data_IF_236887869953
#
_entry.id   IF_236887869953
#
_cell.length_a   1.000
_cell.length_b   1.000
_cell.length_c   1.000
_cell.angle_alpha   90.00
_cell.angle_beta   90.00
_cell.angle_gamma   90.00
#
_symmetry.space_group_name_H-M   'P 1'
#
loop_
_entity.id
_entity.type
_entity.pdbx_description
1 polymer ?
#
# COMPACT_ATOMS: atom_id res chain seq x y z
N UNK A 1 6.58 4.26 -29.49
CA UNK A 1 8.23 4.23 -28.58
C UNK A 1 7.45 4.27 -27.19
N UNK A 2 7.05 5.14 -26.33
CA UNK A 2 6.60 4.62 -24.69
C UNK A 2 5.83 3.61 -24.46
N UNK A 3 4.76 3.39 -25.26
CA UNK A 3 3.97 1.52 -25.04
C UNK A 3 4.89 0.57 -25.00
N UNK A 4 5.80 0.58 -25.72
CA UNK A 4 6.56 -0.48 -26.11
C UNK A 4 7.19 -0.63 -25.01
N UNK A 5 8.17 0.47 -24.49
CA UNK A 5 8.91 0.81 -23.20
C UNK A 5 8.16 0.27 -22.31
N UNK A 6 6.75 0.35 -21.65
CA UNK A 6 6.07 0.05 -20.51
C UNK A 6 5.71 -1.33 -20.77
N UNK A 7 5.17 -1.98 -22.04
CA UNK A 7 5.34 -3.38 -22.17
C UNK A 7 6.86 -4.38 -21.80
N UNK A 8 7.80 -3.62 -22.09
CA UNK A 8 9.35 -4.29 -21.79
C UNK A 8 9.72 -4.08 -20.30
N UNK A 9 8.82 -3.15 -19.71
CA UNK A 9 9.46 -3.23 -18.25
C UNK A 9 7.48 -3.28 -17.14
N UNK A 10 6.98 -4.45 -18.14
CA UNK A 10 6.06 -4.77 -17.47
C UNK A 10 6.06 -5.54 -16.14
N UNK A 11 7.10 -6.60 -15.41
CA UNK A 11 7.24 -7.49 -14.60
C UNK A 11 7.63 -6.15 -13.65
N UNK A 12 8.71 -5.00 -13.61
CA UNK A 12 9.29 -4.26 -13.04
C UNK A 12 7.79 -3.46 -12.25
N UNK A 13 6.88 -3.07 -12.71
CA UNK A 13 5.38 -2.52 -12.75
C UNK A 13 4.53 -3.30 -11.54
N UNK A 14 4.10 -4.38 -12.23
CA UNK A 14 3.49 -5.53 -11.23
C UNK A 14 4.24 -5.19 -10.01
N UNK A 15 5.38 -6.03 -10.12
CA UNK A 15 6.51 -5.44 -8.57
C UNK A 15 6.00 -4.52 -8.16
N UNK A 16 6.25 -3.65 -8.57
CA UNK A 16 6.03 -2.12 -7.96
C UNK A 16 4.91 -2.03 -7.02
N UNK A 17 3.62 -2.12 -8.04
CA UNK A 17 2.62 -1.51 -7.70
C UNK A 17 1.83 -2.81 -5.90
N UNK A 18 2.47 -4.13 -6.22
CA UNK A 18 2.39 -4.72 -4.89
C UNK A 18 3.25 -4.13 -4.20
N UNK A 19 4.35 -3.93 -4.19
CA UNK A 19 5.61 -3.24 -3.04
C UNK A 19 4.55 -1.97 -2.35
N UNK A 20 4.30 -1.08 -3.46
CA UNK A 20 3.92 0.23 -3.10
C UNK A 20 2.71 0.16 -2.09
N UNK A 21 1.70 -0.73 -2.43
CA UNK A 21 0.73 -0.80 -2.40
C UNK A 21 0.30 -1.65 -0.64
N UNK A 22 1.55 -2.32 -0.50
CA UNK A 22 1.76 -2.84 0.65
C UNK A 22 2.39 -1.72 1.87
N UNK A 23 3.11 -1.39 1.29
CA UNK A 23 4.01 -0.24 2.06
C UNK A 23 2.93 1.02 2.11
N UNK A 24 2.14 1.30 1.63
CA UNK A 24 0.79 2.41 1.64
C UNK A 24 -0.19 1.81 2.76
N UNK A 25 -0.36 0.92 2.80
CA UNK A 25 -1.35 0.07 3.90
C UNK A 25 -0.63 0.42 4.82
N UNK A 26 0.76 -0.53 5.00
CA UNK A 26 1.41 -0.27 6.34
C UNK A 26 0.99 1.27 6.77
N UNK A 27 1.20 2.00 6.04
CA UNK A 27 1.02 3.41 6.78
C UNK A 27 -0.02 4.50 7.07
N UNK A 28 -0.78 4.04 6.16
CA UNK A 28 -2.65 4.22 6.13
C UNK A 28 -2.89 3.50 7.40
N UNK A 29 -2.60 1.71 8.18
CA UNK A 29 -2.93 1.28 9.11
C UNK A 29 -2.85 1.86 10.32
N UNK A 30 -1.45 2.58 10.51
CA UNK A 30 -1.10 3.08 11.72
C UNK A 30 -1.78 4.40 12.18
N UNK A 31 -1.68 4.91 11.32
CA UNK A 31 -3.00 6.26 11.33
C UNK A 31 -4.32 5.54 11.50
N UNK A 32 -5.07 4.79 10.83
CA UNK A 32 -5.98 4.62 10.93
C UNK A 32 -6.65 3.46 12.65
N UNK A 33 -5.44 3.29 12.85
CA UNK A 33 -5.65 2.63 14.59
C UNK A 33 -5.03 3.85 15.59
N UNK A 34 -4.91 4.80 15.67
CA UNK A 34 -4.55 5.88 15.93
C UNK A 34 -5.96 6.52 15.75
N UNK A 35 -6.39 6.84 14.64
CA UNK A 35 -7.76 7.38 14.90
C UNK A 35 -9.23 6.46 15.88
N UNK A 36 -9.14 5.38 15.14
CA UNK A 36 -9.59 4.57 16.10
C UNK A 36 -9.90 4.70 17.46
N UNK A 37 -8.11 4.55 18.61
CA UNK A 37 -8.21 5.08 19.43
C UNK A 37 -8.67 6.34 20.12
N UNK A 38 -7.97 7.67 19.16
CA UNK A 38 -7.72 9.01 19.54
C UNK A 38 -8.89 9.92 18.72
N UNK A 39 -9.20 9.36 17.87
CA UNK A 39 -9.88 9.71 16.51
C UNK A 39 -8.97 11.41 16.07
N UNK A 40 -7.81 10.64 15.75
CA UNK A 40 -6.63 11.82 15.69
C UNK A 40 -5.98 10.79 14.52
N UNK A 41 -5.59 12.05 13.46
CA UNK A 41 -5.02 11.72 12.09
C UNK A 41 -3.28 12.41 12.16
N UNK A 42 -2.36 12.23 11.56
CA UNK A 42 -1.34 12.88 12.04
C UNK A 42 -0.80 13.62 10.49
N UNK A 43 -1.44 14.84 10.11
CA UNK A 43 -1.27 15.47 8.72
C UNK A 43 -0.08 15.33 8.61
N UNK A 44 1.05 15.43 9.09
CA UNK A 44 2.50 15.36 8.30
C UNK A 44 2.33 13.65 7.65
N UNK A 45 2.25 12.88 8.37
CA UNK A 45 2.15 11.72 7.34
C UNK A 45 1.66 11.09 6.53
N UNK A 46 -0.05 12.13 6.30
CA UNK A 46 -1.06 12.23 5.58
C UNK A 46 -0.13 13.28 4.03
N UNK A 47 0.59 13.89 4.61
CA UNK A 47 0.98 15.15 3.36
C UNK A 47 2.50 14.10 2.79
N UNK A 48 2.82 13.48 3.53
CA UNK A 48 4.09 12.07 3.05
C UNK A 48 3.76 11.54 2.33
N UNK A 49 2.80 10.60 2.72
CA UNK A 49 2.64 9.45 2.04
C UNK A 49 2.00 9.66 0.57
N UNK A 50 1.33 11.35 0.31
CA UNK A 50 0.74 11.66 -0.83
C UNK A 50 1.82 12.47 -1.57
N UNK A 51 2.52 13.04 -0.69
CA UNK A 51 3.73 13.62 -1.40
C UNK A 51 2.61 14.94 -2.20
N UNK A 52 4.05 15.53 -2.93
CA UNK A 52 3.69 16.42 -4.25
C UNK A 52 4.01 16.12 -5.68
N UNK A 53 3.33 16.73 -6.34
CA UNK A 53 3.73 16.77 -7.78
C UNK A 53 4.97 16.66 -8.42
N UNK A 54 5.94 17.32 -7.86
CA UNK A 54 7.49 17.82 -7.54
C UNK A 54 7.92 16.68 -6.88
N UNK A 55 7.52 16.12 -5.89
CA UNK A 55 8.05 15.37 -4.63
C UNK A 55 6.98 14.17 -4.51
N UNK A 56 7.21 13.12 -5.31
CA UNK A 56 6.09 12.06 -5.38
C UNK A 56 5.64 11.36 -3.97
N UNK A 57 4.91 11.52 -3.26
CA UNK A 57 4.38 9.89 -2.15
C UNK A 57 4.39 8.67 -2.51
N UNK A 58 4.44 7.75 -1.38
CA UNK A 58 4.28 6.67 -1.96
C UNK A 58 3.05 6.64 -2.82
N UNK A 59 1.65 6.69 -2.20
CA UNK A 59 0.26 6.62 -2.53
C UNK A 59 0.02 6.97 -4.28
N UNK A 60 1.08 8.41 -4.74
CA UNK A 60 1.12 9.28 -5.46
C UNK A 60 1.68 8.21 -6.77
N UNK A 61 3.11 7.66 -6.55
CA UNK A 61 4.30 6.55 -7.28
C UNK A 61 2.96 5.24 -7.63
N UNK A 62 2.24 4.96 -6.19
CA UNK A 62 1.45 3.83 -6.60
C UNK A 62 -0.01 4.06 -7.70
N UNK A 63 -0.15 5.03 -7.58
CA UNK A 63 -1.40 5.78 -8.18
C UNK A 63 -0.96 5.76 -9.73
N UNK A 64 0.20 6.66 -10.59
CA UNK A 64 0.80 6.82 -11.64
C UNK A 64 1.24 5.69 -12.15
N UNK A 65 1.62 4.72 -11.18
CA UNK A 65 2.33 3.21 -11.51
C UNK A 65 1.72 2.55 -12.42
N UNK A 66 0.94 2.21 -11.09
CA UNK A 66 -0.82 1.59 -11.97
C UNK A 66 -1.44 1.85 -12.86
N UNK A 67 -1.89 3.66 -13.16
CA UNK A 67 -2.20 4.09 -14.37
C UNK A 67 -1.57 3.74 -15.72
N UNK A 68 -0.01 4.12 -15.15
CA UNK A 68 0.74 3.16 -16.79
C UNK A 68 0.77 2.23 -17.00
N UNK A 69 0.63 1.16 -15.96
CA UNK A 69 0.30 -0.37 -16.36
C UNK A 69 -1.38 -0.66 -16.74
N UNK A 70 -2.34 -0.03 -16.45
CA UNK A 70 -3.63 -0.92 -16.76
C UNK A 70 -3.79 0.43 -17.84
N UNK A 71 -3.79 1.38 -18.07
CA UNK A 71 -4.43 2.13 -19.40
C UNK A 71 -3.59 1.60 -20.62
N UNK A 72 -2.78 1.50 -20.55
CA UNK A 72 -1.71 1.01 -21.72
C UNK A 72 -1.95 0.10 -22.81
N UNK A 73 -2.80 -1.32 -21.95
CA UNK A 73 -3.43 -2.64 -22.38
C UNK A 73 -4.78 -2.07 -22.76
N UNK A 74 -5.18 -1.79 -24.41
CA UNK A 74 -6.45 -1.93 -24.42
C UNK A 74 -7.56 -3.30 -24.19
N UNK A 75 -6.78 -4.73 -24.36
CA UNK A 75 -6.77 -5.49 -23.97
C UNK A 75 -6.49 -6.20 -22.22
N UNK A 76 -6.56 -4.92 -20.99
CA UNK A 76 -6.30 -5.28 -19.68
C UNK A 76 -7.54 -5.93 -18.90
N UNK A 77 -7.35 -7.33 -18.36
CA UNK A 77 -7.80 -8.39 -17.97
C UNK A 77 -8.44 -6.89 -17.02
N UNK A 78 -9.95 -7.69 -16.79
CA UNK A 78 -10.90 -6.94 -15.40
C UNK A 78 -10.45 -6.36 -14.48
N UNK A 79 -9.74 -7.16 -13.57
CA UNK A 79 -9.01 -7.22 -12.37
C UNK A 79 -7.98 -6.05 -12.57
N UNK A 80 -7.36 -5.99 -13.48
CA UNK A 80 -5.68 -5.04 -13.81
C UNK A 80 -6.48 -3.87 -13.60
N UNK A 81 -7.85 -3.77 -14.55
CA UNK A 81 -8.89 -2.26 -14.84
C UNK A 81 -9.09 -1.48 -13.36
N UNK A 82 -9.79 -2.42 -12.87
CA UNK A 82 -10.44 -2.69 -11.49
C UNK A 82 -9.47 -2.17 -10.24
N UNK A 83 -8.72 -2.72 -10.34
CA UNK A 83 -7.44 -2.63 -9.22
C UNK A 83 -6.79 -1.29 -9.67
N UNK A 84 -6.34 -0.80 -10.85
CA UNK A 84 -6.18 0.58 -11.31
C UNK A 84 -7.52 1.40 -10.55
N UNK A 85 -8.41 1.32 -10.65
CA UNK A 85 -9.40 2.43 -10.09
C UNK A 85 -9.69 2.29 -8.63
N UNK A 86 -9.17 1.57 -8.05
CA UNK A 86 -9.20 1.29 -6.42
C UNK A 86 -7.83 1.68 -5.79
N UNK A 87 -6.60 1.77 -6.71
CA UNK A 87 -5.37 2.62 -6.30
C UNK A 87 -5.63 3.78 -6.74
N UNK A 88 -6.62 4.03 -7.85
CA UNK A 88 -6.76 6.03 -7.72
C UNK A 88 -7.63 6.08 -6.50
N UNK A 89 -8.47 5.81 -6.54
CA UNK A 89 -9.54 6.21 -4.92
C UNK A 89 -8.98 6.15 -3.72
N UNK A 90 -7.93 5.28 -3.82
CA UNK A 90 -7.97 5.09 -2.44
C UNK A 90 -6.50 6.54 -2.22
N UNK A 91 -5.46 6.71 -3.47
CA UNK A 91 -5.49 8.44 -3.62
C UNK A 91 -6.08 9.66 -3.39
N UNK A 92 -7.27 9.75 -4.14
CA UNK A 92 -8.25 10.75 -3.78
C UNK A 92 -8.93 10.79 -2.63
N UNK A 93 -9.54 9.63 -1.75
CA UNK A 93 -10.06 9.59 -0.58
C UNK A 93 -8.91 9.86 0.43
N UNK A 94 -7.29 9.60 0.68
CA UNK A 94 -6.57 10.20 1.66
C UNK A 94 -5.98 11.55 0.96
N UNK A 95 -6.47 12.02 -0.15
CA UNK A 95 -5.94 13.59 -0.46
C UNK A 95 -7.53 14.48 0.61
N UNK A 96 -8.60 14.03 0.39
CA UNK A 96 -9.68 14.70 0.75
C UNK A 96 -8.95 14.23 2.70
N UNK A 97 -9.22 13.57 2.87
CA UNK A 97 -8.85 12.68 4.52
C UNK A 97 -7.23 13.73 5.23
N UNK A 98 -6.42 14.35 4.25
CA UNK A 98 -5.59 14.68 4.94
C UNK A 98 -5.71 16.51 4.80
N UNK A 99 -6.85 16.45 3.80
CA UNK A 99 -7.09 18.33 4.10
C UNK A 99 -8.08 17.97 5.49
N UNK A 100 -8.84 17.19 5.77
CA UNK A 100 -9.68 17.46 7.25
C UNK A 100 -9.00 17.18 8.43
N UNK A 101 -8.21 16.36 8.20
CA UNK A 101 -7.06 16.34 9.19
C UNK A 101 -5.71 17.35 9.56
N UNK A 102 -5.76 18.28 8.46
CA UNK A 102 -5.14 19.81 8.97
C UNK A 102 -5.95 20.76 9.19
N UNK A 103 -7.22 20.77 8.74
CA UNK A 103 -8.38 21.57 9.29
C UNK A 103 -8.80 21.33 10.77
N UNK A 104 -9.29 19.78 11.49
CA UNK A 104 -8.44 19.81 12.58
C UNK A 104 -7.85 20.04 13.36
N UNK A 105 -6.51 19.92 12.91
CA UNK A 105 -5.24 20.41 13.82
C UNK A 105 -5.22 21.68 13.50
N UNK A 106 -5.30 22.69 13.05
CA UNK A 106 -5.33 23.95 12.84
C UNK A 106 -6.80 24.59 13.37
N UNK A 107 -7.61 24.15 13.64
CA UNK A 107 -8.77 24.84 13.68
C UNK A 107 -9.34 24.86 14.84
N UNK A 108 -9.54 23.03 14.94
CA UNK A 108 -10.10 22.20 16.08
C UNK A 108 -9.27 23.36 17.64
N UNK A 109 -7.98 23.25 17.47
CA UNK A 109 -7.32 23.98 18.69
C UNK A 109 -7.87 25.56 18.82
N UNK A 110 -7.76 26.27 17.92
CA UNK A 110 -7.94 28.16 18.20
C UNK A 110 -9.85 27.90 18.74
N UNK A 111 -10.71 26.71 18.22
CA UNK A 111 -11.71 26.87 18.98
C UNK A 111 -12.07 26.76 20.33
N UNK A 112 -11.21 26.07 20.73
CA UNK A 112 -10.36 25.53 22.14
C UNK A 112 -10.31 26.89 22.99
N UNK A 113 -9.58 27.25 22.45
CA UNK A 113 -8.59 28.53 22.75
C UNK A 113 -9.99 29.70 23.02
N UNK A 114 -10.41 30.50 22.13
CA UNK A 114 -12.01 31.22 21.89
C UNK A 114 -12.83 30.81 23.02
N UNK A 115 -12.81 29.35 23.37
CA UNK A 115 -13.59 29.16 24.71
C UNK A 115 -13.10 29.64 26.19
N UNK A 116 -12.03 29.19 25.96
CA UNK A 116 -11.19 30.01 27.70
C UNK A 116 -10.87 31.43 27.59
N UNK A 117 -10.88 32.23 26.59
CA UNK A 117 -10.67 33.75 26.71
C UNK A 117 -11.75 34.38 26.64
N UNK A 118 -13.06 33.67 26.97
CA UNK A 118 -14.79 34.42 27.37
C UNK A 118 -14.75 35.44 26.25
N UNK A 119 -16.09 34.63 25.58
CA UNK A 119 -16.71 35.48 24.22
C UNK A 119 -17.31 36.20 24.98
N UNK A 120 -17.26 37.77 23.91
CA UNK A 120 -19.17 38.38 24.25
C UNK A 120 -20.00 37.62 23.96
N UNK A 121 -21.59 38.30 24.25
CA UNK A 121 -22.85 36.78 23.74
C UNK A 121 -22.76 37.12 21.89
N UNK A 122 -22.33 38.43 21.43
CA UNK A 122 -22.51 37.78 19.73
C UNK A 122 -21.80 37.29 19.68
N UNK A 123 -20.75 37.16 19.86
CA UNK A 123 -19.39 36.05 19.29
C UNK A 123 -19.76 34.80 19.88
N UNK A 124 -20.49 34.49 20.77
CA UNK A 124 -20.86 33.48 21.33
C UNK A 124 -21.75 32.45 20.19
N UNK A 125 -22.66 32.94 19.25
CA UNK A 125 -22.99 32.66 18.50
C UNK A 125 -22.30 32.13 17.38
N UNK A 126 -21.59 33.18 16.41
CA UNK A 126 -20.69 32.68 15.55
C UNK A 126 -20.48 31.42 15.88
N UNK A 127 -19.30 31.61 16.92
CA UNK A 127 -18.75 30.52 17.53
C UNK A 127 -19.09 29.06 17.36
N UNK A 128 -19.91 29.12 18.09
CA UNK A 128 -20.87 27.91 18.10
C UNK A 128 -21.54 27.42 16.51
N UNK A 129 -21.85 28.11 15.76
CA UNK A 129 -22.02 28.25 14.65
C UNK A 129 -21.02 27.28 13.84
N UNK A 130 -19.68 27.73 13.83
CA UNK A 130 -18.90 27.42 13.16
C UNK A 130 -17.83 26.29 13.76
N UNK A 131 -17.91 26.12 15.24
CA UNK A 131 -17.86 24.74 15.66
C UNK A 131 -18.78 23.23 15.09
N UNK A 132 -20.14 23.80 14.51
CA UNK A 132 -20.17 22.64 14.29
C UNK A 132 -19.04 22.00 12.73
N UNK A 133 -18.68 22.95 12.11
CA UNK A 133 -18.19 22.73 10.88
C UNK A 133 -17.10 21.76 11.04
N UNK A 134 -16.73 21.66 12.40
CA UNK A 134 -15.77 21.27 12.77
C UNK A 134 -15.93 19.50 13.38
N UNK A 135 -17.13 20.09 14.11
CA UNK A 135 -17.88 18.92 14.01
C UNK A 135 -18.10 17.43 12.86
N UNK A 136 -18.61 18.56 11.69
CA UNK A 136 -18.74 17.71 10.03
C UNK A 136 -17.43 17.50 9.76
N UNK A 137 -16.07 17.96 10.22
CA UNK A 137 -14.69 17.54 9.55
C UNK A 137 -14.67 16.54 10.38
N UNK A 138 -14.86 15.99 11.37
CA UNK A 138 -14.76 14.56 11.81
C UNK A 138 -15.71 13.82 11.41
N UNK A 139 -17.24 13.95 10.95
CA UNK A 139 -17.57 12.54 10.37
C UNK A 139 -17.20 12.43 9.25
N UNK A 140 -16.56 13.52 8.33
CA UNK A 140 -15.95 13.48 7.19
C UNK A 140 -14.61 12.14 7.50
N UNK A 141 -13.90 12.81 8.24
CA UNK A 141 -12.34 12.15 8.29
C UNK A 141 -13.52 10.34 8.99
N UNK A 142 -13.96 9.91 9.41
CA UNK A 142 -14.88 8.89 9.87
C UNK A 142 -15.30 8.02 8.81
N UNK A 143 -15.72 8.82 7.73
CA UNK A 143 -16.13 8.00 6.19
C UNK A 143 -15.29 8.11 5.28
N UNK A 144 -13.92 8.96 5.21
CA UNK A 144 -13.14 8.42 4.15
C UNK A 144 -12.11 7.61 4.60
N UNK A 145 -11.57 7.47 6.10
CA UNK A 145 -11.42 6.09 6.82
C UNK A 145 -12.20 4.68 6.11
N UNK A 146 -13.41 4.91 6.44
CA UNK A 146 -14.01 3.58 6.40
C UNK A 146 -14.12 3.29 4.90
N UNK A 147 -14.35 4.06 4.13
CA UNK A 147 -14.25 4.09 2.64
C UNK A 147 -12.46 3.38 1.95
N UNK A 148 -11.68 3.99 2.49
CA UNK A 148 -9.97 3.19 2.37
C UNK A 148 -9.78 2.23 2.71
N UNK A 149 -10.45 1.90 3.71
CA UNK A 149 -10.64 -0.11 4.53
C UNK A 149 -11.16 -0.27 3.70
N UNK A 150 -12.22 -0.40 3.19
CA UNK A 150 -12.74 -0.78 2.29
C UNK A 150 -12.39 -1.42 0.93
N UNK A 151 -11.80 0.21 0.22
CA UNK A 151 -11.29 -0.55 -1.06
C UNK A 151 -9.72 -1.16 -1.14
N UNK A 152 -8.72 -0.70 -0.13
CA UNK A 152 -7.84 -1.63 0.91
C UNK A 152 -8.37 -3.11 0.44
N UNK A 153 -9.32 -3.44 1.42
CA UNK A 153 -10.34 -4.61 1.20
C UNK A 153 -10.43 -5.66 -0.01
N UNK A 154 -11.22 -4.63 -1.22
CA UNK A 154 -11.56 -4.78 -2.38
C UNK A 154 -10.03 -4.93 -2.78
N UNK A 155 -8.86 -4.24 -2.62
CA UNK A 155 -7.69 -4.25 -3.42
C UNK A 155 -6.99 -5.79 -3.56
N UNK A 156 -7.44 -6.08 -1.93
CA UNK A 156 -6.56 -7.41 -2.00
C UNK A 156 -7.17 -8.48 -2.79
N UNK A 157 -8.17 -8.20 -2.67
CA UNK A 157 -9.11 -9.41 -3.57
C UNK A 157 -8.85 -9.33 -5.21
N UNK A 158 -8.86 -8.60 -5.45
CA UNK A 158 -8.25 -7.76 -6.97
C UNK A 158 -6.91 -8.20 -7.25
N UNK A 159 -5.60 -8.23 -6.24
CA UNK A 159 -4.46 -8.98 -6.67
C UNK A 159 -4.36 -10.18 -6.92
N UNK A 160 -5.24 -10.70 -5.70
CA UNK A 160 -5.16 -12.56 -6.10
C UNK A 160 -6.11 -12.48 -7.18
N UNK A 161 -6.43 -12.00 -7.46
CA UNK A 161 -7.40 -12.64 -9.21
C UNK A 161 -6.24 -11.74 -10.56
N UNK A 162 -5.69 -10.50 -10.06
CA UNK A 162 -4.64 -10.17 -11.05
C UNK A 162 -3.29 -10.36 -11.14
N UNK A 163 -2.58 -11.06 -9.92
CA UNK A 163 -1.58 -11.78 -10.03
C UNK A 163 -0.99 -12.75 -10.47
N UNK A 164 -1.71 -13.89 -10.94
CA UNK A 164 -1.29 -15.27 -11.24
C UNK A 164 -1.33 -15.41 -12.54
N UNK A 165 -1.99 -14.21 -13.32
CA UNK A 165 -1.01 -13.85 -14.95
C UNK A 165 0.30 -13.36 -15.03
N UNK A 166 0.74 -12.99 -13.98
CA UNK A 166 2.30 -12.89 -13.71
C UNK A 166 2.89 -13.76 -12.74
N UNK A 167 2.79 -15.32 -12.24
CA UNK A 167 3.26 -16.03 -11.68
C UNK A 167 4.85 -16.47 -12.01
N UNK A 168 5.34 -15.86 -13.02
CA UNK A 168 7.20 -16.38 -13.74
C UNK A 168 7.32 -15.19 -13.34
N UNK A 169 7.00 -14.00 -13.19
CA UNK A 169 7.57 -12.82 -12.64
C UNK A 169 8.81 -13.47 -11.47
N UNK A 170 9.82 -13.26 -11.70
CA UNK A 170 10.80 -13.46 -10.74
C UNK A 170 11.32 -12.26 -9.70
N UNK A 171 10.92 -11.25 -10.26
CA UNK A 171 11.03 -9.47 -9.22
C UNK A 171 9.67 -10.13 -8.04
N UNK A 172 8.50 -9.95 -9.19
CA UNK A 172 7.25 -10.40 -8.16
C UNK A 172 7.47 -11.29 -7.11
N UNK A 173 8.14 -12.52 -7.47
CA UNK A 173 8.76 -13.73 -6.48
C UNK A 173 9.68 -13.24 -5.29
N UNK A 174 10.49 -12.50 -5.67
CA UNK A 174 12.06 -12.02 -4.88
C UNK A 174 11.11 -11.03 -4.14
N UNK A 175 10.43 -10.33 -4.54
CA UNK A 175 9.59 -9.48 -3.49
C UNK A 175 8.70 -9.67 -2.06
N UNK A 176 8.20 -11.33 -2.61
CA UNK A 176 7.31 -12.03 -1.87
C UNK A 176 8.13 -13.01 -0.69
N UNK A 177 9.67 -13.19 -1.18
CA UNK A 177 10.20 -13.94 -0.65
C UNK A 177 11.22 -12.57 0.33
N UNK A 178 11.95 -11.80 -0.20
CA UNK A 178 12.50 -10.90 0.46
C UNK A 178 11.50 -10.05 1.32
N UNK A 179 10.83 -9.76 1.17
CA UNK A 179 9.64 -8.67 2.19
C UNK A 179 8.34 -9.30 2.56
N UNK A 180 8.44 -11.00 2.64
CA UNK A 180 7.24 -12.05 3.00
C UNK A 180 6.53 -11.20 4.53
N UNK A 181 7.01 -10.41 5.70
CA UNK A 181 6.37 -9.51 6.62
C UNK A 181 5.90 -8.51 6.39
N UNK A 182 6.13 -7.95 5.19
CA UNK A 182 5.04 -6.80 4.87
C UNK A 182 4.08 -7.66 4.00
N UNK A 183 4.34 -8.33 2.98
CA UNK A 183 3.29 -8.70 2.15
C UNK A 183 2.25 -9.11 3.47
N UNK A 184 2.89 -10.22 4.18
CA UNK A 184 1.79 -11.13 5.49
C UNK A 184 1.51 -9.69 6.18
N UNK A 185 1.56 -8.90 6.69
CA UNK A 185 0.62 -7.52 6.99
C UNK A 185 0.00 -7.10 6.43
N UNK A 186 0.26 -6.93 4.68
CA UNK A 186 -0.86 -6.41 4.03
C UNK A 186 -1.97 -7.14 3.58
N UNK A 187 -1.66 -8.73 3.35
CA UNK A 187 -3.00 -9.21 3.51
C UNK A 187 -3.69 -9.90 4.32
N UNK A 188 -2.77 -9.89 5.32
CA UNK A 188 -3.69 -10.58 6.44
C UNK A 188 -4.33 -12.11 6.77
N UNK A 189 -5.58 -11.91 6.65
CA UNK A 189 -6.01 -13.01 6.29
C UNK A 189 -6.48 -13.76 4.64
N UNK A 190 -5.43 -13.02 4.38
CA UNK A 190 -5.96 -13.11 2.57
C UNK A 190 -4.33 -13.37 2.24
N UNK A 191 -3.25 -13.77 2.76
CA UNK A 191 -2.34 -14.22 2.50
C UNK A 191 -2.18 -15.66 1.58
N UNK A 192 -2.42 -16.02 2.19
CA UNK A 192 -2.57 -18.07 2.09
C UNK A 192 -3.33 -18.03 0.93
N UNK A 193 -4.30 -17.12 0.76
CA UNK A 193 -5.44 -17.16 -0.88
C UNK A 193 -4.02 -16.59 -1.87
N UNK A 194 -3.39 -15.41 -1.37
CA UNK A 194 -2.65 -14.96 -2.61
C UNK A 194 -1.07 -16.27 -3.32
N UNK A 195 -0.99 -16.81 -1.91
CA UNK A 195 0.37 -17.88 -2.52
C UNK A 195 -0.59 -18.76 -3.29
N UNK A 196 -1.33 -19.49 -2.88
CA UNK A 196 -2.54 -20.81 -3.77
C UNK A 196 -2.79 -20.13 -4.71
N UNK A 197 -3.43 -18.54 -4.95
CA UNK A 197 -3.84 -17.98 -6.19
C UNK A 197 -2.56 -17.92 -7.16
N UNK A 198 -1.50 -17.77 -6.42
CA UNK A 198 0.06 -17.61 -7.94
C UNK A 198 0.39 -19.08 -7.94
N UNK A 199 0.74 -19.23 -6.85
CA UNK A 199 1.49 -20.89 -7.18
C UNK A 199 0.86 -22.01 -6.74
N UNK A 200 -0.35 -22.06 -6.75
CA UNK A 200 -1.79 -23.40 -6.48
C UNK A 200 -0.69 -24.38 -5.58
N UNK A 201 -0.66 -25.74 -5.60
CA UNK A 201 0.28 -26.62 -4.69
C UNK A 201 1.63 -26.62 -4.64
N UNK A 202 1.90 -25.74 -5.52
CA UNK A 202 3.66 -25.53 -5.75
C UNK A 202 4.07 -24.19 -5.16
N UNK A 203 3.69 -24.33 -3.99
CA UNK A 203 4.52 -22.40 -2.87
C UNK A 203 5.86 -22.76 -3.36
N UNK A 204 7.08 -24.32 -3.27
CA UNK A 204 8.52 -23.87 -3.45
C UNK A 204 8.92 -22.89 -5.07
N UNK A 205 7.88 -23.11 -6.02
CA UNK A 205 8.16 -21.92 -6.80
C UNK A 205 8.22 -20.13 -6.85
N UNK A 206 7.98 -20.16 -5.44
CA UNK A 206 8.04 -18.87 -4.92
C UNK A 206 9.65 -18.79 -4.72
N UNK A 207 10.41 -19.40 -4.51
CA UNK A 207 11.75 -19.59 -3.81
C UNK A 207 12.56 -19.88 -5.01
N UNK A 208 12.14 -20.47 -5.62
CA UNK A 208 13.07 -20.72 -7.29
C UNK A 208 13.17 -19.49 -7.88
N UNK A 209 12.10 -18.56 -7.99
CA UNK A 209 11.76 -17.67 -9.05
C UNK A 209 12.72 -16.73 -8.13
N UNK A 210 12.94 -16.40 -6.96
CA UNK A 210 13.24 -15.71 -6.10
C UNK A 210 14.68 -15.78 -6.12
N UNK A 211 15.69 -17.02 -6.15
CA UNK A 211 16.58 -17.40 -6.18
C UNK A 211 17.07 -17.22 -7.72
N UNK A 212 16.15 -17.44 -8.44
CA UNK A 212 16.66 -16.85 -10.06
C UNK A 212 16.84 -15.36 -10.24
N UNK A 213 16.05 -14.63 -9.78
CA UNK A 213 15.90 -12.80 -9.75
C UNK A 213 17.22 -12.45 -9.07
N UNK A 214 17.79 -13.22 -7.50
CA UNK A 214 19.18 -13.07 -6.70
C UNK A 214 19.87 -13.49 -7.41
N UNK A 215 20.29 -14.66 -8.29
CA UNK A 215 21.35 -14.47 -9.02
C UNK A 215 21.53 -13.82 -10.37
N UNK A 216 20.65 -13.56 -11.07
CA UNK A 216 20.80 -12.32 -12.01
C UNK A 216 20.96 -11.30 -11.36
N UNK A 217 20.85 -10.63 -10.03
CA UNK A 217 21.71 -9.65 -9.89
C UNK A 217 22.75 -9.59 -9.26
N UNK A 218 23.73 -11.07 -9.21
CA UNK A 218 24.91 -11.23 -8.72
C UNK A 218 24.57 -11.45 -6.88
N UNK A 219 23.47 -12.13 -6.38
CA UNK A 219 23.16 -11.92 -4.85
C UNK A 219 23.60 -13.76 -4.82
N UNK A 220 24.68 -14.76 -4.84
CA UNK A 220 25.05 -16.10 -4.77
C UNK A 220 24.78 -16.57 -3.84
N UNK A 221 25.29 -16.09 -2.68
CA UNK A 221 24.99 -16.48 -0.86
C UNK A 221 23.20 -16.44 -1.09
N UNK A 222 22.48 -15.22 -1.33
CA UNK A 222 21.26 -15.15 -1.34
C UNK A 222 20.52 -16.22 -1.94
N UNK A 223 20.91 -16.10 -3.15
CA UNK A 223 20.05 -17.04 -4.23
C UNK A 223 20.22 -18.63 -3.29
N UNK A 224 21.71 -19.20 -3.41
CA UNK A 224 21.58 -20.33 -2.48
C UNK A 224 20.55 -20.56 -1.30
N UNK A 225 20.51 -19.84 -0.42
CA UNK A 225 19.69 -19.65 0.85
C UNK A 225 17.81 -19.60 0.17
N UNK A 226 17.60 -19.25 -0.48
CA UNK A 226 16.56 -19.38 -0.85
C UNK A 226 15.86 -20.98 -1.80
N UNK A 227 16.81 -21.37 -2.73
CA UNK A 227 16.61 -22.62 -3.19
C UNK A 227 16.64 -23.62 -1.80
N UNK A 228 17.33 -23.22 -0.93
CA UNK A 228 17.70 -24.58 0.13
C UNK A 228 16.02 -24.50 0.71
N UNK A 229 15.92 -23.07 1.17
CA UNK A 229 14.57 -22.92 1.56
C UNK A 229 13.37 -23.59 1.06
N UNK A 230 13.42 -23.09 -0.58
CA UNK A 230 12.18 -23.90 -0.77
C UNK A 230 12.41 -25.68 -1.63
N UNK A 231 13.34 -26.11 -1.34
CA UNK A 231 13.79 -27.83 -1.39
C UNK A 231 13.15 -27.84 0.38
N UNK A 232 13.65 -27.41 1.18
CA UNK A 232 13.10 -27.65 2.29
C UNK A 232 11.64 -27.78 2.84
N UNK A 233 10.92 -27.06 2.58
CA UNK A 233 9.60 -27.04 1.79
C UNK A 233 8.85 -28.17 1.79
N UNK A 234 9.33 -28.40 -0.30
CA UNK A 234 8.84 -29.76 -0.85
C UNK A 234 9.42 -31.04 0.53
N UNK A 235 10.25 -31.15 0.75
CA UNK A 235 10.85 -31.96 1.34
C UNK A 235 9.82 -32.16 3.13
N UNK A 236 8.85 -31.47 3.18
CA UNK A 236 7.97 -31.49 4.53
C UNK A 236 8.56 -30.69 5.36
N UNK A 237 9.68 -30.18 5.86
CA UNK A 237 10.37 -29.41 6.72
C UNK A 237 10.17 -28.78 6.56
N UNK A 238 8.86 -28.06 7.54
CA UNK A 238 8.17 -26.98 7.71
C UNK A 238 9.25 -25.83 7.44
N UNK A 239 9.40 -24.62 6.45
CA UNK A 239 9.55 -23.36 7.34
C UNK A 239 8.60 -22.81 6.44
N UNK A 240 7.41 -22.20 6.85
CA UNK A 240 7.03 -21.11 7.09
C UNK A 240 8.15 -19.41 7.53
N UNK A 241 8.85 -19.75 7.76
CA UNK A 241 9.50 -18.40 8.58
C UNK A 241 9.29 -17.13 8.31
N UNK A 242 8.76 -16.57 9.12
CA UNK A 242 9.20 -16.65 10.30
C UNK A 242 10.06 -16.21 11.04
N UNK A 243 11.21 -15.75 10.38
CA UNK A 243 12.31 -15.03 11.16
C UNK A 243 12.62 -13.91 10.19
N UNK A 244 12.06 -12.91 10.38
CA UNK A 244 12.51 -11.34 9.88
C UNK A 244 13.62 -10.55 11.09
N UNK A 245 13.94 -11.12 11.83
CA UNK A 245 14.69 -10.31 13.11
C UNK A 245 15.95 -10.23 12.30
N UNK A 246 16.18 -9.62 10.85
CA UNK A 246 17.58 -9.48 10.53
C UNK A 246 18.20 -9.24 9.07
N UNK A 247 17.06 -9.56 8.22
CA UNK A 247 17.53 -9.38 6.69
C UNK A 247 17.52 -7.71 6.36
N UNK A 248 18.20 -7.25 6.63
CA UNK A 248 18.57 -5.96 5.84
C UNK A 248 17.85 -5.55 4.16
N UNK A 249 16.75 -5.22 4.81
CA UNK A 249 16.05 -4.87 2.93
C UNK A 249 16.74 -4.13 2.26
N UNK A 250 17.29 -4.44 1.27
CA UNK A 250 18.13 -3.97 0.20
C UNK A 250 17.89 -3.44 -1.02
N UNK A 251 17.48 -2.07 -1.55
CA UNK A 251 17.40 -1.63 -2.71
C UNK A 251 17.00 -2.97 -3.82
N UNK A 252 15.60 -2.81 -4.04
CA UNK A 252 15.75 -3.39 -5.50
C UNK A 252 16.47 -2.60 -6.84
N UNK A 253 17.80 -2.21 -6.97
CA UNK A 253 18.33 -1.60 -7.71
C UNK A 253 17.93 -1.63 -9.34
N UNK A 254 16.84 -0.46 -9.96
CA UNK A 254 16.36 -1.12 -11.14
C UNK A 254 18.14 -0.40 -11.90
N UNK A 255 18.73 -1.06 -12.83
CA UNK A 255 19.83 -0.67 -13.41
C UNK A 255 19.25 -0.15 -14.34
N UNK A 256 20.13 1.23 -14.78
CA UNK A 256 19.43 1.82 -15.81
C UNK A 256 19.41 1.83 -17.11
#
# INVERSE_FOLDING_TARGET
MFRAWIRSKRSEFVRDILRDFCLSQQVLENQFRMFDDEERLDFEVLREVLGVEMNKGLLWRLKDTAHHLFRTDRGADVHGQLLGWCLGYIFHETMKLKEDAYQREIYGGRFLEFRQIGLRPEERGIVGELSKVVDQTRESMRREVARIRFIISSSRQLFIRYLPEHRENALLARLLYDQNSLVRMAFVLDYQALITALYGDHPERMFHLAAQSLLLGGWEREAALAEEEGLALVAGKESLAGRDGGRKVRPLEVQP
#
